data_IF_198365614584
#
_entry.id   IF_198365614584
#
_cell.length_a   1.000
_cell.length_b   1.000
_cell.length_c   1.000
_cell.angle_alpha   90.00
_cell.angle_beta   90.00
_cell.angle_gamma   90.00
#
_symmetry.space_group_name_H-M   'P 1'
#
loop_
_entity.id
_entity.type
_entity.pdbx_description
1 polymer ?
#
# COMPACT_ATOMS: atom_id res chain seq x y z
N UNK A 1 -14.61 3.79 -34.23
CA UNK A 1 -14.20 4.39 -33.20
C UNK A 1 -13.31 3.91 -32.17
N UNK A 2 -12.26 4.68 -31.59
CA UNK A 2 -11.77 4.66 -30.34
C UNK A 2 -12.40 4.76 -28.96
N UNK A 3 -12.49 4.09 -28.06
CA UNK A 3 -12.30 3.76 -26.85
C UNK A 3 -11.56 4.89 -26.36
N UNK A 4 -11.23 5.83 -25.25
CA UNK A 4 -10.59 6.33 -24.30
C UNK A 4 -9.26 4.66 -23.72
N UNK A 5 -8.37 5.54 -23.93
CA UNK A 5 -8.07 4.17 -23.40
C UNK A 5 -7.89 4.67 -22.06
N UNK A 6 -8.08 3.29 -21.42
CA UNK A 6 -8.15 3.41 -20.09
C UNK A 6 -6.55 2.48 -19.57
N UNK A 7 -6.31 3.73 -18.51
CA UNK A 7 -5.39 3.42 -17.63
C UNK A 7 -5.10 1.60 -17.30
N UNK A 8 -4.01 1.10 -18.14
CA UNK A 8 -4.43 -0.25 -17.47
C UNK A 8 -3.36 -0.73 -16.58
N UNK A 9 -2.31 -0.16 -16.26
CA UNK A 9 -1.39 0.47 -15.08
C UNK A 9 -2.14 -0.09 -13.93
N UNK A 10 -1.57 -0.82 -12.85
CA UNK A 10 -1.89 -0.78 -11.66
C UNK A 10 -1.77 -0.14 -10.57
N UNK A 11 -2.71 0.66 -9.88
CA UNK A 11 -2.66 1.87 -8.60
C UNK A 11 -2.35 1.29 -7.53
N UNK A 12 -1.48 2.24 -6.94
CA UNK A 12 -1.37 1.96 -5.32
C UNK A 12 -1.28 3.12 -4.83
N UNK A 13 -1.98 3.21 -4.03
CA UNK A 13 -2.12 4.34 -2.64
C UNK A 13 -0.82 3.76 -1.47
N UNK A 14 0.11 4.96 -1.68
CA UNK A 14 0.89 4.72 -0.74
C UNK A 14 0.73 5.96 0.59
N UNK A 15 1.18 5.78 1.97
CA UNK A 15 0.98 6.10 3.36
C UNK A 15 2.06 6.17 3.85
N UNK A 16 3.14 7.04 3.85
CA UNK A 16 3.86 7.01 4.74
C UNK A 16 4.31 8.83 4.70
N UNK A 17 4.53 9.16 6.12
CA UNK A 17 5.03 10.31 6.60
C UNK A 17 5.95 10.71 6.60
N UNK A 18 6.98 10.05 6.03
CA UNK A 18 8.71 10.47 5.92
C UNK A 18 8.68 10.49 4.48
N UNK A 19 9.06 12.06 4.13
CA UNK A 19 8.44 12.47 2.93
C UNK A 19 9.54 11.37 2.17
N UNK A 20 11.26 11.77 2.47
CA UNK A 20 12.27 11.41 1.25
C UNK A 20 11.71 10.15 1.52
N UNK A 21 11.46 8.59 2.20
CA UNK A 21 11.60 7.56 2.15
C UNK A 21 9.97 7.08 1.21
N UNK A 22 9.07 7.83 1.50
CA UNK A 22 7.52 7.93 0.66
C UNK A 22 7.78 8.34 -1.01
N UNK A 23 8.93 9.07 -1.21
CA UNK A 23 8.93 9.50 -2.67
C UNK A 23 9.78 8.76 -3.44
N UNK A 24 10.74 8.13 -2.10
CA UNK A 24 11.91 7.35 -2.96
C UNK A 24 10.94 5.97 -3.56
N UNK A 25 9.98 5.48 -2.40
CA UNK A 25 9.14 4.54 -2.71
C UNK A 25 8.49 4.71 -3.89
N UNK A 26 7.73 5.85 -3.92
CA UNK A 26 7.09 5.86 -4.95
C UNK A 26 7.51 6.17 -6.64
N UNK A 27 8.91 6.69 -6.40
CA UNK A 27 9.86 6.37 -7.83
C UNK A 27 9.94 5.29 -8.42
N UNK A 28 10.29 4.57 -7.18
CA UNK A 28 10.38 2.65 -7.34
C UNK A 28 9.21 2.31 -8.10
N UNK A 29 8.43 2.36 -7.72
CA UNK A 29 7.31 1.59 -7.99
C UNK A 29 7.02 2.11 -9.66
N UNK A 30 6.98 3.40 -9.74
CA UNK A 30 6.55 4.09 -10.82
C UNK A 30 7.51 3.79 -12.03
N UNK A 31 8.72 3.49 -11.80
CA UNK A 31 9.77 2.67 -12.46
C UNK A 31 9.18 1.25 -12.87
N UNK A 32 8.28 0.69 -12.25
CA UNK A 32 7.53 -1.08 -12.84
C UNK A 32 6.20 -0.59 -13.29
N UNK A 33 5.98 0.55 -13.82
CA UNK A 33 5.08 0.91 -14.45
C UNK A 33 4.01 0.46 -13.23
N UNK A 34 3.61 0.99 -12.63
CA UNK A 34 2.31 1.24 -11.26
C UNK A 34 2.12 2.84 -11.20
N UNK A 35 1.13 3.05 -10.83
CA UNK A 35 0.41 4.82 -10.72
C UNK A 35 0.76 4.78 -8.83
N UNK A 36 1.12 5.81 -8.76
CA UNK A 36 1.42 5.84 -7.41
C UNK A 36 0.57 7.38 -6.95
N UNK A 37 -0.07 6.98 -6.13
CA UNK A 37 -0.94 8.37 -5.36
C UNK A 37 -0.68 7.93 -3.84
N UNK A 38 0.49 8.96 -3.42
CA UNK A 38 1.19 9.46 -1.93
C UNK A 38 0.10 10.34 -1.26
N UNK A 39 -0.04 9.68 -0.28
CA UNK A 39 -0.73 10.52 1.37
C UNK A 39 0.70 10.30 2.31
N UNK A 40 0.54 11.48 3.36
CA UNK A 40 1.58 11.91 3.77
C UNK A 40 0.76 11.55 5.52
N UNK A 41 0.05 10.68 5.51
CA UNK A 41 -0.16 10.32 7.06
C UNK A 41 -1.72 9.04 6.89
N UNK A 42 -2.18 8.42 7.69
CA UNK A 42 -2.87 7.92 7.78
C UNK A 42 -4.40 8.19 7.36
N UNK A 43 -4.70 9.39 7.84
CA UNK A 43 -5.72 9.90 7.38
C UNK A 43 -5.79 10.08 5.73
N UNK A 44 -5.36 11.07 6.08
CA UNK A 44 -4.78 11.44 4.58
C UNK A 44 -5.27 10.33 3.20
N UNK A 45 -4.35 9.20 3.45
CA UNK A 45 -4.85 7.55 2.70
C UNK A 45 -6.71 7.33 2.77
N UNK A 46 -6.84 7.41 4.32
CA UNK A 46 -8.40 7.05 4.39
C UNK A 46 -9.19 8.06 3.44
N UNK A 47 -8.88 9.24 3.26
CA UNK A 47 -9.53 10.32 2.66
C UNK A 47 -9.25 10.30 1.02
N UNK A 48 -8.52 9.38 0.85
CA UNK A 48 -8.25 9.35 -0.95
C UNK A 48 -8.40 7.85 -1.06
N UNK A 49 -9.25 7.26 -0.15
CA UNK A 49 -9.44 5.95 -0.56
C UNK A 49 -10.81 5.66 -0.79
N UNK A 50 -10.57 5.02 -2.36
CA UNK A 50 -12.57 4.33 -2.31
C UNK A 50 -12.24 2.97 -2.90
N UNK A 51 -13.37 2.48 -2.45
CA UNK A 51 -13.52 0.69 -2.98
C UNK A 51 -13.32 1.44 -4.70
N UNK A 52 -12.19 0.44 -5.12
CA UNK A 52 -11.75 0.35 -6.88
C UNK A 52 -11.35 1.03 -7.40
N UNK A 53 -10.70 2.09 -6.48
CA UNK A 53 -9.95 3.07 -7.31
C UNK A 53 -8.42 2.28 -6.83
N UNK A 54 -7.92 1.83 -6.47
CA UNK A 54 -7.13 1.23 -5.79
C UNK A 54 -6.51 -0.43 -5.85
N UNK A 55 -5.32 -0.76 -6.67
CA UNK A 55 -5.59 -2.25 -6.37
C UNK A 55 -4.44 -2.35 -5.71
N UNK A 56 -3.90 -2.01 -4.54
CA UNK A 56 -3.09 -2.30 -3.32
C UNK A 56 -2.81 -0.71 -2.86
N UNK A 57 -2.92 -1.14 -1.31
CA UNK A 57 -2.50 -0.09 -0.65
C UNK A 57 -1.25 -0.61 -0.08
N UNK A 58 0.09 0.50 0.37
CA UNK A 58 0.82 0.47 0.99
C UNK A 58 1.11 1.54 2.02
N UNK A 59 1.17 0.65 3.35
CA UNK A 59 1.31 1.92 4.32
C UNK A 59 2.23 1.43 5.45
N UNK A 60 3.27 2.85 5.47
CA UNK A 60 3.92 2.44 6.60
C UNK A 60 3.02 2.27 8.37
N UNK A 61 3.75 1.64 9.16
CA UNK A 61 2.91 1.18 10.72
C UNK A 61 3.03 2.50 11.52
N UNK A 62 4.23 3.40 12.03
CA UNK A 62 4.27 4.26 12.23
C UNK A 62 4.04 5.64 11.76
N UNK A 63 2.90 6.21 11.89
CA UNK A 63 2.04 7.45 11.34
C UNK A 63 1.47 7.93 12.55
N UNK A 64 1.70 9.59 12.40
CA UNK A 64 1.19 10.90 12.93
C UNK A 64 -0.72 10.88 12.42
N UNK A 65 -1.59 10.66 13.21
CA UNK A 65 -3.21 11.19 13.40
C UNK A 65 -3.70 9.63 13.32
N UNK A 66 -3.48 8.49 12.27
CA UNK A 66 -3.75 7.47 12.31
C UNK A 66 -2.52 6.66 12.03
N UNK A 67 -2.28 5.26 12.66
CA UNK A 67 -1.43 4.73 12.57
C UNK A 67 -1.65 3.31 11.09
N UNK A 68 -0.86 2.41 10.70
CA UNK A 68 -1.23 1.68 9.71
C UNK A 68 -2.37 0.58 9.72
N UNK A 69 -2.20 0.14 10.86
CA UNK A 69 -2.81 -0.74 11.46
C UNK A 69 -4.13 -0.48 11.53
N UNK A 70 -4.88 0.58 12.46
CA UNK A 70 -5.92 1.55 11.82
C UNK A 70 -6.36 1.46 11.05
N UNK A 71 -5.64 2.36 9.98
CA UNK A 71 -6.15 2.26 8.43
C UNK A 71 -6.39 1.40 7.69
N UNK A 72 -5.56 0.48 7.86
CA UNK A 72 -5.83 -1.40 7.21
C UNK A 72 -7.44 -1.85 7.54
N UNK A 73 -7.58 -1.35 9.11
CA UNK A 73 -8.97 -1.83 9.50
C UNK A 73 -10.02 -0.77 8.85
N UNK A 74 -9.94 -0.10 8.38
CA UNK A 74 -11.05 0.75 8.38
C UNK A 74 -10.91 0.77 6.80
N UNK A 75 -9.78 0.44 6.20
CA UNK A 75 -9.92 -0.04 4.80
C UNK A 75 -10.36 -0.88 4.30
N UNK A 76 -10.12 -2.35 5.23
CA UNK A 76 -10.92 -3.13 5.26
C UNK A 76 -12.69 -3.39 5.43
N UNK A 77 -12.90 -2.46 5.83
CA UNK A 77 -14.50 -2.04 6.58
C UNK A 77 -15.27 -1.59 4.83
N UNK A 78 -14.41 -1.01 4.51
CA UNK A 78 -14.63 -0.38 3.34
C UNK A 78 -14.48 -1.78 2.08
N UNK A 79 -13.49 -1.92 1.89
CA UNK A 79 -13.62 -3.45 0.68
C UNK A 79 -12.48 -4.12 1.40
N UNK A 80 -13.09 -5.30 1.77
CA UNK A 80 -12.63 -6.21 2.40
C UNK A 80 -11.77 -7.01 1.68
N UNK A 81 -12.11 -6.91 0.51
CA UNK A 81 -11.06 -7.96 -0.61
C UNK A 81 -9.58 -6.88 -1.30
N UNK A 82 -9.60 -5.27 -0.40
CA UNK A 82 -8.31 -4.64 -0.58
C UNK A 82 -6.89 -4.98 -0.50
N UNK A 83 -5.86 -5.77 -1.31
CA UNK A 83 -4.92 -5.60 -0.52
C UNK A 83 -3.93 -5.08 0.00
N UNK A 84 -3.54 -5.07 1.25
CA UNK A 84 -2.97 -4.00 1.59
C UNK A 84 -1.42 -4.78 2.37
N UNK A 85 -0.49 -4.18 2.06
CA UNK A 85 1.24 -4.44 2.30
C UNK A 85 1.44 -3.54 3.72
N UNK A 86 1.75 -3.95 4.77
CA UNK A 86 2.29 -2.82 5.69
C UNK A 86 3.43 -3.28 5.95
N UNK A 87 4.17 -1.60 6.32
CA UNK A 87 5.75 -1.99 6.25
C UNK A 87 5.94 -1.07 7.67
N UNK A 88 6.51 -2.25 8.27
CA UNK A 88 6.86 -1.54 9.80
C UNK A 88 8.58 -1.95 10.39
N UNK A 89 9.04 -1.29 11.28
CA UNK A 89 10.30 -1.77 11.91
C UNK A 89 10.21 -1.85 13.48
N UNK A 90 9.10 -2.22 13.90
CA UNK A 90 8.56 -2.51 14.65
C UNK A 90 8.16 -3.94 15.07
N UNK A 91 8.92 -5.02 15.61
CA UNK A 91 8.89 -6.30 14.95
C UNK A 91 7.63 -6.83 16.53
N UNK A 92 7.99 -5.95 17.20
CA UNK A 92 6.86 -6.11 18.70
C UNK A 92 5.48 -6.66 18.40
N UNK A 93 4.74 -6.03 17.76
CA UNK A 93 3.49 -5.94 17.41
C UNK A 93 2.62 -6.62 16.11
N UNK A 94 3.60 -7.84 15.82
CA UNK A 94 2.89 -8.23 14.09
C UNK A 94 1.76 -9.60 14.64
N UNK A 95 1.55 -9.66 15.70
CA UNK A 95 0.22 -10.30 15.34
C UNK A 95 -0.63 -9.79 15.74
N UNK A 96 -1.05 -8.45 16.37
CA UNK A 96 -1.95 -7.41 16.06
C UNK A 96 -1.99 -6.97 14.78
N UNK A 97 -1.11 -6.80 14.02
CA UNK A 97 -0.74 -6.79 12.19
C UNK A 97 -1.17 -6.68 11.53
N UNK A 98 -1.41 -8.43 11.63
CA UNK A 98 -1.13 -9.59 10.77
C UNK A 98 -2.61 -9.44 10.63
N UNK A 99 -3.04 -9.51 11.51
CA UNK A 99 -4.99 -9.69 11.38
C UNK A 99 -5.53 -8.69 10.75
N UNK A 100 -4.98 -7.47 10.16
CA UNK A 100 -5.88 -6.34 9.37
C UNK A 100 -5.05 -5.89 8.08
N UNK A 101 -4.05 -6.79 7.69
CA UNK A 101 -3.07 -6.52 6.56
C UNK A 101 -2.85 -7.82 5.62
N UNK A 102 -2.60 -8.01 4.85
CA UNK A 102 -2.70 -9.29 3.88
C UNK A 102 -0.86 -9.63 3.65
N UNK A 103 -0.11 -8.98 3.95
CA UNK A 103 1.40 -8.90 3.76
C UNK A 103 2.23 -7.91 4.86
N UNK A 104 2.89 -8.07 5.52
CA UNK A 104 3.93 -7.36 6.43
C UNK A 104 5.37 -7.64 5.60
N UNK A 105 5.91 -6.37 5.51
CA UNK A 105 7.34 -6.29 4.80
C UNK A 105 8.47 -5.68 5.81
N UNK A 106 9.11 -5.73 6.56
CA UNK A 106 9.90 -5.52 7.88
C UNK A 106 11.16 -4.30 7.28
N UNK A 107 11.14 -3.60 8.22
CA UNK A 107 12.57 -2.47 7.69
C UNK A 107 13.71 -3.17 8.17
N UNK A 108 14.82 -2.65 8.20
CA UNK A 108 15.44 -2.76 6.96
C UNK A 108 14.94 -3.55 5.88
N UNK A 109 14.67 -2.85 4.91
CA UNK A 109 14.43 -3.98 3.29
C UNK A 109 15.14 -3.27 2.30
N UNK A 110 15.43 -4.08 1.34
CA UNK A 110 15.67 -3.70 -0.04
C UNK A 110 14.86 -3.97 -1.33
N UNK A 111 15.27 -2.72 -2.01
CA UNK A 111 14.22 -2.74 -2.94
C UNK A 111 13.76 -3.90 -3.68
N UNK A 112 14.25 -5.05 -3.70
CA UNK A 112 14.07 -5.74 -4.67
C UNK A 112 12.65 -7.06 -3.77
N UNK A 113 12.80 -6.49 -2.53
CA UNK A 113 11.52 -7.23 -1.67
C UNK A 113 10.67 -6.77 -1.48
N UNK A 114 10.74 -5.22 -1.66
CA UNK A 114 9.40 -4.61 -1.71
C UNK A 114 8.77 -4.90 -3.33
N UNK A 115 9.87 -4.88 -4.56
CA UNK A 115 8.58 -5.44 -5.92
C UNK A 115 8.22 -6.71 -5.77
N UNK A 116 9.14 -7.67 -5.18
CA UNK A 116 8.42 -8.67 -4.74
C UNK A 116 7.53 -8.95 -4.18
N UNK A 117 7.28 -8.50 -3.60
CA UNK A 117 5.93 -8.18 -2.31
C UNK A 117 4.73 -7.44 -3.18
N UNK A 118 5.00 -6.54 -3.67
CA UNK A 118 3.91 -5.99 -4.75
C UNK A 118 3.64 -6.58 -5.55
N UNK A 119 4.31 -7.20 -6.32
CA UNK A 119 3.90 -7.90 -7.40
C UNK A 119 3.04 -9.70 -7.20
N UNK A 120 3.88 -9.75 -5.54
CA UNK A 120 2.78 -10.79 -5.07
C UNK A 120 1.09 -10.87 -4.89
N UNK A 121 1.39 -9.55 -4.71
CA UNK A 121 -0.41 -9.17 -3.83
C UNK A 121 -0.87 -8.52 -4.90
N UNK A 122 -0.54 -8.12 -5.96
CA UNK A 122 -1.10 -8.13 -7.42
C UNK A 122 -0.94 -8.85 -8.40
N UNK A 123 -0.57 -10.35 -8.19
CA UNK A 123 -0.89 -11.26 -9.19
C UNK A 123 -2.18 -11.91 -8.69
N UNK A 124 -2.95 -12.04 -10.22
CA UNK A 124 -4.31 -12.72 -9.61
C UNK A 124 -4.05 -14.33 -9.19
N UNK A 125 -4.94 -14.82 -8.64
CA UNK A 125 -4.61 -15.91 -7.68
C UNK A 125 -4.79 -16.99 -8.71
N UNK A 126 -3.74 -17.94 -8.82
CA UNK A 126 -4.03 -18.93 -9.62
C UNK A 126 -5.35 -20.06 -9.34
N UNK A 127 -5.94 -20.30 -10.41
CA UNK A 127 -7.32 -20.90 -10.37
C UNK A 127 -7.15 -22.01 -9.66
#
# INVERSE_FOLDING_TARGET
MTEPSKDLRKHILLADDQQEVRETTALMLGMDDYVVTEAVNGQEALDLFTPDRFDLVITDYLMPLMKGDELARNIKRLAPSEPILMITGSAGKLDDIRGSVDAVLNKPFVFQDLRQAVAELLSPMPA
#
